data_IF_374084552509
#
_entry.id   IF_374084552509
#
_cell.length_a   1.000
_cell.length_b   1.000
_cell.length_c   1.000
_cell.angle_alpha   90.00
_cell.angle_beta   90.00
_cell.angle_gamma   90.00
#
_symmetry.space_group_name_H-M   'P 1'
#
loop_
_entity.id
_entity.type
_entity.pdbx_description
1 polymer ?
#
# COMPACT_ATOMS: atom_id res chain seq x y z
N UNK A 1 -2.44 0.69 -13.87
CA UNK A 1 -3.05 1.63 -14.39
C UNK A 1 -2.29 2.88 -14.39
N UNK A 2 -2.21 3.59 -15.59
CA UNK A 2 -1.44 5.21 -15.91
C UNK A 2 -2.12 6.12 -14.30
N UNK A 3 -1.43 6.92 -14.38
CA UNK A 3 -1.45 8.19 -13.42
C UNK A 3 -1.92 9.40 -14.83
N UNK A 4 -2.77 10.17 -13.95
CA UNK A 4 -3.23 11.17 -15.17
C UNK A 4 -2.10 12.27 -15.63
N UNK A 5 -0.65 11.84 -15.01
CA UNK A 5 0.89 12.05 -15.90
C UNK A 5 1.45 11.31 -16.58
N UNK A 6 0.39 10.01 -17.03
CA UNK A 6 1.35 9.06 -17.50
C UNK A 6 2.15 8.06 -16.84
N UNK A 7 2.61 8.12 -15.50
CA UNK A 7 3.12 7.10 -14.87
C UNK A 7 2.45 6.08 -15.05
N UNK A 8 3.54 4.74 -14.92
CA UNK A 8 2.78 3.68 -14.89
C UNK A 8 3.58 2.96 -13.59
N UNK A 9 3.31 2.02 -12.56
CA UNK A 9 4.22 1.70 -11.72
C UNK A 9 4.44 0.12 -11.47
N UNK A 10 4.59 -0.52 -12.39
CA UNK A 10 3.69 -1.93 -12.21
C UNK A 10 4.28 -2.63 -11.27
N UNK A 11 5.50 -2.39 -10.55
CA UNK A 11 6.14 -2.82 -9.05
C UNK A 11 4.86 -2.57 -8.18
N UNK A 12 4.51 -1.28 -8.14
CA UNK A 12 3.31 -1.10 -6.97
C UNK A 12 2.39 -2.05 -7.65
N UNK A 13 1.66 -1.93 -8.59
CA UNK A 13 0.57 -2.83 -8.90
C UNK A 13 0.82 -4.15 -8.19
N UNK A 14 2.09 -4.91 -8.76
CA UNK A 14 1.92 -6.00 -7.34
C UNK A 14 1.93 -5.98 -6.19
N UNK A 15 2.27 -4.60 -5.46
CA UNK A 15 2.04 -4.50 -4.12
C UNK A 15 0.69 -4.52 -3.66
N UNK A 16 -0.12 -3.72 -4.73
CA UNK A 16 -2.17 -3.77 -5.03
C UNK A 16 -2.51 -5.34 -4.77
N UNK A 17 -1.76 -6.15 -5.35
CA UNK A 17 -2.42 -7.39 -5.60
C UNK A 17 -1.95 -8.40 -4.52
N UNK A 18 -0.92 -8.43 -3.58
CA UNK A 18 -0.75 -8.60 -2.56
C UNK A 18 -1.86 -8.16 -1.78
N UNK A 19 -1.50 -6.92 -1.13
CA UNK A 19 -2.40 -6.43 -0.30
C UNK A 19 -4.10 -6.77 -0.50
N UNK A 20 -4.00 -6.89 -1.65
CA UNK A 20 -6.06 -7.31 -2.08
C UNK A 20 -6.00 -9.15 -1.90
N UNK A 21 -4.80 -9.94 -1.98
CA UNK A 21 -5.05 -11.49 -1.71
C UNK A 21 -4.80 -11.19 -0.37
N UNK A 22 -4.34 -10.70 0.41
CA UNK A 22 -3.90 -10.85 1.96
C UNK A 22 -5.44 -11.04 2.18
N UNK A 23 -6.46 -9.90 2.36
CA UNK A 23 -7.71 -9.32 2.36
C UNK A 23 -8.45 -10.52 1.79
N UNK A 24 -8.31 -10.45 0.76
CA UNK A 24 -9.47 -11.89 0.09
C UNK A 24 -9.05 -13.11 1.09
N UNK A 25 -8.20 -13.48 1.01
CA UNK A 25 -7.57 -15.07 1.55
C UNK A 25 -8.48 -14.98 3.13
N UNK A 26 -8.23 -14.03 3.79
CA UNK A 26 -9.12 -14.02 5.33
C UNK A 26 -10.54 -14.07 5.47
N UNK A 27 -10.81 -13.29 4.31
CA UNK A 27 -12.25 -13.38 4.01
C UNK A 27 -12.78 -14.29 3.95
N UNK A 28 -12.30 -15.29 2.51
CA UNK A 28 -12.42 -16.86 2.20
C UNK A 28 -12.30 -17.73 3.60
N UNK A 29 -10.99 -17.72 4.28
CA UNK A 29 -10.74 -18.50 5.03
C UNK A 29 -11.69 -18.25 6.56
N UNK A 30 -12.10 -17.49 6.95
CA UNK A 30 -12.71 -17.11 8.11
C UNK A 30 -14.09 -16.51 8.21
N UNK A 31 -14.59 -15.61 7.05
CA UNK A 31 -15.70 -14.68 7.07
C UNK A 31 -15.70 -13.70 8.16
N UNK A 32 -17.30 -13.38 8.97
CA UNK A 32 -17.03 -12.84 10.22
C UNK A 32 -17.52 -13.95 11.24
N UNK A 33 -17.56 -15.33 10.75
CA UNK A 33 -17.94 -16.61 11.43
C UNK A 33 -16.77 -17.34 12.26
N UNK A 34 -15.68 -17.07 11.49
CA UNK A 34 -15.25 -18.49 12.02
C UNK A 34 -15.24 -19.47 11.01
N UNK A 35 -15.35 -19.22 9.74
CA UNK A 35 -16.32 -20.73 8.54
C UNK A 35 -15.41 -19.76 7.35
N UNK A 36 -14.59 -21.08 6.53
CA UNK A 36 -14.61 -22.53 7.05
C UNK A 36 -13.79 -22.90 8.40
N UNK A 37 -12.49 -21.93 8.44
CA UNK A 37 -11.85 -22.21 9.20
C UNK A 37 -12.11 -21.38 10.71
N UNK A 38 -11.56 -21.55 11.85
CA UNK A 38 -11.86 -21.17 13.06
C UNK A 38 -10.95 -20.21 13.45
N UNK A 39 -10.95 -18.64 14.47
CA UNK A 39 -10.21 -17.86 14.50
C UNK A 39 -9.38 -18.40 15.60
N UNK A 40 -9.60 -20.01 15.97
CA UNK A 40 -8.47 -20.05 17.30
C UNK A 40 -7.21 -20.99 16.03
N UNK A 41 -7.40 -21.39 15.25
CA UNK A 41 -6.71 -22.37 14.28
C UNK A 41 -5.48 -20.83 14.04
N UNK A 42 -4.47 -21.48 13.81
CA UNK A 42 -2.88 -20.74 13.66
C UNK A 42 -2.00 -21.95 12.66
N UNK A 43 -1.24 -21.66 11.20
CA UNK A 43 -0.60 -22.49 10.72
C UNK A 43 0.75 -22.33 11.14
N UNK A 44 0.99 -23.90 10.95
CA UNK A 44 2.59 -23.93 11.09
C UNK A 44 3.28 -23.58 10.78
N UNK A 45 3.13 -23.25 9.12
CA UNK A 45 4.15 -22.72 7.94
C UNK A 45 3.94 -20.96 8.73
N UNK A 46 4.53 -21.04 9.32
CA UNK A 46 4.89 -19.31 9.63
C UNK A 46 5.16 -17.99 8.17
N UNK A 47 5.67 -18.42 7.31
CA UNK A 47 4.87 -16.91 6.35
C UNK A 47 3.67 -16.83 6.15
N UNK A 48 2.40 -18.05 6.31
CA UNK A 48 1.02 -18.05 5.94
C UNK A 48 0.35 -17.59 6.89
N UNK A 49 0.84 -17.18 8.26
CA UNK A 49 -0.06 -16.76 9.18
C UNK A 49 -0.27 -15.18 8.75
N UNK A 50 0.48 -14.01 7.99
CA UNK A 50 -0.09 -13.37 7.50
C UNK A 50 -1.50 -13.30 6.33
N UNK A 51 -1.69 -14.71 5.71
CA UNK A 51 -2.49 -14.64 5.23
C UNK A 51 -4.12 -15.00 6.59
N UNK A 52 -3.58 -15.80 7.59
CA UNK A 52 -4.43 -15.78 8.63
C UNK A 52 -4.95 -14.94 9.15
N UNK A 53 -3.91 -13.39 9.13
CA UNK A 53 -4.20 -11.86 9.56
C UNK A 53 -4.57 -11.36 8.19
N UNK A 54 -5.45 -11.88 7.51
CA UNK A 54 -5.81 -10.44 6.18
C UNK A 54 -5.54 -9.09 6.58
N UNK A 55 -5.91 -8.55 7.61
CA UNK A 55 -6.18 -7.13 8.41
C UNK A 55 -4.59 -6.39 7.99
N UNK A 56 -3.80 -7.18 8.00
CA UNK A 56 -1.99 -6.88 7.40
C UNK A 56 -2.15 -6.27 6.23
N UNK A 57 -3.03 -7.11 5.13
CA UNK A 57 -3.33 -6.31 3.95
C UNK A 57 -3.93 -4.98 4.12
N UNK A 58 -4.89 -4.51 4.85
CA UNK A 58 -4.91 -2.68 4.88
C UNK A 58 -3.89 -2.01 5.09
N UNK A 59 -2.62 -2.25 6.08
CA UNK A 59 -1.95 -1.88 6.53
C UNK A 59 -1.12 -1.55 4.78
N UNK A 60 -0.76 -2.94 4.59
CA UNK A 60 -0.36 -2.59 3.03
C UNK A 60 -0.56 -1.76 2.69
N UNK A 61 -2.17 -1.83 1.93
CA UNK A 61 -2.45 -0.65 1.41
C UNK A 61 -2.46 0.54 1.82
N UNK A 62 -2.34 1.30 3.43
CA UNK A 62 -2.24 2.49 3.68
C UNK A 62 -0.84 2.93 3.64
N UNK A 63 0.17 2.14 3.64
CA UNK A 63 1.23 2.33 3.47
C UNK A 63 1.80 2.43 2.04
N UNK A 64 1.23 1.51 1.11
CA UNK A 64 1.95 1.65 -0.04
C UNK A 64 1.06 3.14 -0.97
N UNK A 65 -0.13 3.70 0.11
CA UNK A 65 -1.11 4.64 -0.30
C UNK A 65 -0.10 6.22 0.02
N UNK A 66 1.05 6.16 0.67
CA UNK A 66 1.90 7.15 1.24
C UNK A 66 3.10 7.23 0.71
N UNK A 67 3.56 5.92 0.58
CA UNK A 67 4.71 5.39 -0.56
C UNK A 67 4.26 6.45 -2.27
N UNK A 68 3.33 5.77 -2.39
CA UNK A 68 3.03 6.15 -3.97
C UNK A 68 2.99 7.51 -3.91
N UNK A 69 2.26 8.23 -2.87
CA UNK A 69 2.22 9.54 -3.19
C UNK A 69 3.49 10.64 -2.93
N UNK A 70 4.35 10.41 -2.18
CA UNK A 70 5.43 10.50 -1.92
C UNK A 70 6.60 10.08 -3.09
N UNK A 71 6.34 9.57 -3.61
CA UNK A 71 6.88 9.19 -5.23
C UNK A 71 6.26 9.84 -6.29
N UNK A 72 4.76 10.17 -6.86
CA UNK A 72 4.39 10.72 -7.43
C UNK A 72 4.43 12.37 -7.50
N UNK A 73 4.27 12.93 -6.12
CA UNK A 73 4.77 14.30 -5.53
C UNK A 73 5.77 14.57 -5.57
N UNK A 74 6.71 13.89 -5.45
CA UNK A 74 8.47 14.43 -5.62
C UNK A 74 8.71 15.46 -6.46
N UNK A 75 9.47 16.87 -6.13
CA UNK A 75 9.68 17.30 -6.74
C UNK A 75 8.41 18.78 -7.37
N UNK A 76 7.39 18.21 -7.30
CA UNK A 76 5.82 18.41 -7.75
C UNK A 76 5.47 19.92 -6.51
N UNK A 77 4.74 20.22 -7.74
CA UNK A 77 3.22 21.14 -7.21
C UNK A 77 1.65 20.76 -7.40
N UNK A 78 1.24 20.57 -6.36
CA UNK A 78 -0.17 20.24 -6.83
C UNK A 78 -1.41 21.21 -6.30
N UNK A 79 -2.22 21.24 -7.64
CA UNK A 79 -3.58 21.90 -7.64
C UNK A 79 -4.57 20.52 -6.98
N UNK A 80 -4.58 21.11 -5.56
CA UNK A 80 -5.51 19.97 -4.64
C UNK A 80 -6.95 20.07 -5.06
N UNK A 81 -7.63 20.89 -5.71
CA UNK A 81 -9.16 20.61 -6.28
C UNK A 81 -8.58 19.74 -7.18
N UNK A 82 -7.92 19.48 -8.53
CA UNK A 82 -8.08 18.62 -9.11
C UNK A 82 -7.54 17.51 -8.76
N UNK A 83 -6.69 17.24 -7.29
CA UNK A 83 -6.03 16.18 -7.15
C UNK A 83 -7.71 15.30 -6.39
N UNK A 84 -8.32 16.10 -5.68
CA UNK A 84 -9.46 15.45 -4.94
C UNK A 84 -10.49 15.23 -5.88
N UNK A 85 -10.56 15.78 -6.93
CA UNK A 85 -11.52 15.70 -8.01
C UNK A 85 -11.20 13.78 -8.90
N UNK A 86 -9.93 14.24 -9.29
CA UNK A 86 -9.48 12.78 -9.78
C UNK A 86 -9.75 11.90 -8.85
N UNK A 87 -9.91 11.42 -7.65
CA UNK A 87 -10.02 11.08 -6.38
C UNK A 87 -10.97 10.60 -6.45
N UNK A 88 -12.09 11.48 -6.17
CA UNK A 88 -13.47 11.08 -6.14
C UNK A 88 -14.06 10.21 -7.38
N UNK A 89 -13.47 10.65 -8.68
CA UNK A 89 -14.27 10.38 -9.68
C UNK A 89 -13.47 8.40 -10.07
N UNK A 90 -12.25 8.46 -9.36
CA UNK A 90 -11.95 7.05 -8.84
C UNK A 90 -12.41 6.35 -8.05
N UNK A 91 -12.80 6.92 -6.91
CA UNK A 91 -13.56 5.83 -5.98
C UNK A 91 -14.68 5.62 -6.00
N UNK A 92 -15.45 6.91 -5.74
CA UNK A 92 -16.81 7.22 -6.25
C UNK A 92 -17.62 6.53 -6.35
N UNK A 93 -17.83 5.95 -8.18
CA UNK A 93 -18.57 5.16 -8.87
C UNK A 93 -18.37 4.07 -8.13
N UNK A 94 -18.03 3.11 -8.64
CA UNK A 94 -18.09 2.12 -8.00
C UNK A 94 -18.26 1.70 -6.19
N UNK A 95 -17.59 2.58 -5.39
CA UNK A 95 -18.17 2.66 -3.74
C UNK A 95 -19.95 2.95 -4.24
N UNK A 96 -20.96 4.08 -4.66
CA UNK A 96 -21.72 4.28 -5.16
C UNK A 96 -22.92 2.96 -5.38
N UNK A 97 -22.34 2.21 -6.57
CA UNK A 97 -22.61 1.19 -6.85
C UNK A 97 -23.00 0.13 -5.75
N UNK A 98 -22.46 0.02 -5.29
CA UNK A 98 -21.89 -0.91 -3.74
C UNK A 98 -22.62 -0.71 -2.51
N UNK A 99 -22.28 0.50 -2.59
CA UNK A 99 -23.23 0.82 -1.30
C UNK A 99 -24.81 0.89 -1.69
N UNK A 100 -25.02 1.59 -2.95
CA UNK A 100 -26.79 1.00 -3.29
C UNK A 100 -26.89 -0.33 -3.10
N UNK A 101 -26.16 -1.36 -4.50
CA UNK A 101 -26.80 -2.67 -4.08
C UNK A 101 -26.39 -2.94 -2.54
N UNK A 102 -26.41 -2.50 -1.72
CA UNK A 102 -26.08 -3.26 -0.60
C UNK A 102 -27.31 -2.77 -0.05
N UNK A 103 -27.56 -1.50 0.36
CA UNK A 103 -28.69 -0.99 1.05
C UNK A 103 -30.12 -1.43 0.25
N UNK A 104 -30.18 -1.23 -0.84
CA UNK A 104 -31.00 -2.12 -1.61
C UNK A 104 -31.47 -3.90 -1.15
N UNK A 105 -30.17 -4.65 -1.17
CA UNK A 105 -30.42 -5.78 -0.81
C UNK A 105 -30.93 -5.79 1.08
N UNK A 106 -30.71 -4.74 1.98
CA UNK A 106 -31.08 -4.88 3.27
C UNK A 106 -31.90 -4.24 3.31
N UNK A 107 -32.70 -3.60 2.50
CA UNK A 107 -34.36 -2.80 2.60
C UNK A 107 -35.20 -3.98 2.15
N UNK A 108 -35.00 -4.45 0.89
CA UNK A 108 -35.93 -5.84 0.17
C UNK A 108 -35.89 -6.74 1.47
N UNK A 109 -34.85 -7.14 2.15
CA UNK A 109 -34.91 -8.33 3.13
C UNK A 109 -35.15 -8.28 4.39
N UNK A 110 -35.76 -6.94 4.74
CA UNK A 110 -36.68 -5.86 5.79
C UNK A 110 -35.86 -5.93 6.98
N UNK A 111 -34.06 -5.63 6.73
CA UNK A 111 -33.04 -5.79 7.51
C UNK A 111 -32.94 -4.34 7.58
N UNK A 112 -33.27 -3.30 7.43
CA UNK A 112 -33.10 -2.05 7.72
C UNK A 112 -33.72 -0.98 7.19
N UNK A 113 -34.44 0.28 7.20
CA UNK A 113 -35.25 1.30 6.85
C UNK A 113 -34.22 2.13 5.85
N UNK A 114 -35.03 2.36 4.72
CA UNK A 114 -34.13 3.49 3.97
C UNK A 114 -33.29 4.56 4.55
N UNK A 115 -33.89 4.83 5.26
CA UNK A 115 -33.86 6.38 6.59
C UNK A 115 -32.72 5.97 6.99
N UNK A 116 -32.32 4.64 7.99
CA UNK A 116 -31.44 4.08 8.64
C UNK A 116 -30.49 3.39 7.93
N UNK A 117 -30.28 3.48 6.53
CA UNK A 117 -29.62 3.23 6.10
C UNK A 117 -28.93 4.43 5.58
N UNK A 118 -29.48 5.47 4.90
CA UNK A 118 -29.03 6.83 4.65
C UNK A 118 -28.56 7.04 5.61
N UNK A 119 -28.79 7.19 6.65
CA UNK A 119 -27.80 7.93 7.80
C UNK A 119 -26.66 6.76 8.22
N UNK A 120 -26.26 5.69 8.14
CA UNK A 120 -25.49 5.10 8.27
C UNK A 120 -24.59 5.02 7.41
N UNK A 121 -24.77 5.78 5.89
CA UNK A 121 -23.78 6.03 4.95
C UNK A 121 -23.62 7.41 5.44
N UNK A 122 -24.29 8.55 5.69
CA UNK A 122 -23.86 9.65 6.02
C UNK A 122 -22.69 10.00 6.90
N UNK A 123 -22.99 9.40 8.27
CA UNK A 123 -21.78 8.72 9.49
C UNK A 123 -20.66 7.64 8.67
N UNK A 124 -21.04 7.11 8.21
CA UNK A 124 -20.04 6.14 7.07
C UNK A 124 -18.76 7.45 6.56
N UNK A 125 -19.28 8.60 6.27
CA UNK A 125 -18.40 9.45 5.06
C UNK A 125 -17.78 9.99 6.58
N UNK A 126 -17.77 10.26 7.60
CA UNK A 126 -16.88 11.02 8.61
C UNK A 126 -16.26 9.84 9.48
N UNK A 127 -16.76 8.63 9.58
CA UNK A 127 -16.31 7.36 11.03
C UNK A 127 -16.46 6.88 9.95
N UNK A 128 -15.25 5.92 9.91
CA UNK A 128 -15.14 4.84 9.02
C UNK A 128 -15.71 3.58 9.90
N UNK A 129 -16.41 3.48 9.25
CA UNK A 129 -18.31 2.57 9.09
C UNK A 129 -19.02 2.15 7.83
N UNK A 130 -18.61 2.55 6.42
CA UNK A 130 -19.17 2.54 5.58
C UNK A 130 -19.13 0.72 5.32
N UNK A 131 -20.21 -0.56 4.61
CA UNK A 131 -20.22 -1.82 4.78
C UNK A 131 -18.84 -2.30 3.56
N UNK A 132 -19.08 -3.53 3.32
CA UNK A 132 -18.09 -4.12 2.34
C UNK A 132 -16.84 -3.60 2.09
N UNK A 133 -16.04 -3.50 3.11
CA UNK A 133 -14.44 -2.87 3.44
C UNK A 133 -14.42 -1.38 3.06
N UNK A 134 -16.04 -0.31 2.83
CA UNK A 134 -15.79 0.81 2.33
C UNK A 134 -15.48 1.62 3.57
N UNK A 135 -15.21 1.49 4.89
CA UNK A 135 -14.55 2.01 6.34
C UNK A 135 -13.28 2.07 5.85
N UNK A 136 -12.38 1.56 5.17
CA UNK A 136 -10.80 2.04 4.85
C UNK A 136 -10.95 2.58 3.45
N UNK A 137 -12.05 2.83 2.69
CA UNK A 137 -11.90 4.29 1.83
C UNK A 137 -12.38 5.48 2.54
N UNK A 138 -12.96 5.47 3.62
CA UNK A 138 -13.16 6.49 3.97
C UNK A 138 -12.15 7.01 5.30
N UNK A 139 -11.03 6.03 5.52
CA UNK A 139 -9.54 6.47 6.07
C UNK A 139 -8.46 6.83 5.08
N UNK A 140 -9.28 6.29 3.24
CA UNK A 140 -8.32 6.62 2.59
C UNK A 140 -8.43 8.48 2.47
N UNK A 141 -10.00 8.51 2.46
CA UNK A 141 -9.89 10.11 2.02
C UNK A 141 -9.28 10.85 2.93
N UNK A 142 -9.63 10.96 4.20
CA UNK A 142 -9.03 11.46 5.05
C UNK A 142 -7.66 11.73 5.15
N UNK A 143 -6.76 10.47 4.59
CA UNK A 143 -5.83 10.92 4.20
C UNK A 143 -5.13 11.93 2.97
N UNK A 144 -6.13 11.82 1.97
CA UNK A 144 -6.33 12.79 1.10
C UNK A 144 -6.89 14.22 1.57
N UNK A 145 -7.39 13.90 2.68
CA UNK A 145 -7.74 15.95 3.44
C UNK A 145 -6.32 16.28 3.99
N UNK A 146 -5.74 15.25 4.99
CA UNK A 146 -4.65 15.53 5.42
C UNK A 146 -3.40 15.74 4.40
N UNK A 147 -3.32 15.06 3.48
CA UNK A 147 -1.98 15.26 2.45
C UNK A 147 -1.36 16.32 2.21
N UNK A 148 -1.95 17.55 1.90
CA UNK A 148 -1.04 18.86 1.98
C UNK A 148 -0.21 19.38 3.48
N UNK A 149 -0.63 18.99 4.77
CA UNK A 149 0.31 19.05 5.43
C UNK A 149 1.36 17.93 5.33
N UNK A 150 1.06 16.65 5.28
CA UNK A 150 2.34 15.65 5.25
C UNK A 150 3.38 16.43 3.99
N UNK A 151 3.00 16.77 2.85
CA UNK A 151 3.72 17.00 1.61
C UNK A 151 4.44 18.47 2.04
N UNK A 152 3.73 19.66 2.93
CA UNK A 152 4.29 21.07 3.66
C UNK A 152 5.57 20.45 4.40
N UNK A 153 5.04 19.07 5.42
CA UNK A 153 6.33 18.84 6.20
C UNK A 153 7.37 17.86 5.81
N UNK A 154 7.33 17.12 4.90
CA UNK A 154 8.56 16.53 3.85
C UNK A 154 8.69 17.37 3.56
N UNK A 155 8.64 18.62 2.59
CA UNK A 155 9.55 20.07 2.24
C UNK A 155 10.38 20.70 3.11
N UNK A 156 9.70 20.27 4.66
CA UNK A 156 11.04 21.28 5.24
C UNK A 156 11.67 20.44 6.01
N UNK A 157 11.39 19.19 6.49
CA UNK A 157 12.22 17.88 6.51
C UNK A 157 11.45 16.71 6.29
N UNK A 158 12.41 15.45 5.72
CA UNK A 158 11.99 14.35 5.56
C UNK A 158 11.57 13.42 6.61
N UNK A 159 12.55 14.18 7.73
CA UNK A 159 11.67 13.48 9.57
C UNK A 159 10.83 13.60 10.14
N UNK A 160 10.20 15.25 9.71
CA UNK A 160 8.93 15.83 10.41
C UNK A 160 7.79 14.38 10.45
N UNK A 161 7.36 14.21 9.47
CA UNK A 161 6.11 12.74 9.45
C UNK A 161 6.23 12.55 10.74
N UNK A 162 7.79 11.82 11.13
CA UNK A 162 7.91 11.08 12.25
C UNK A 162 6.96 11.63 13.66
N UNK A 163 6.97 12.54 13.36
CA UNK A 163 6.21 13.56 14.64
C UNK A 163 5.21 12.81 14.82
N UNK A 164 4.04 12.72 13.77
CA UNK A 164 2.65 12.08 13.77
C UNK A 164 2.67 10.98 14.54
N UNK A 165 3.61 9.76 13.79
CA UNK A 165 4.45 8.76 14.35
C UNK A 165 4.22 8.67 15.59
N UNK A 166 5.37 9.48 16.54
CA UNK A 166 5.16 9.68 18.04
C UNK A 166 3.70 10.12 18.57
N UNK A 167 3.17 10.88 18.02
CA UNK A 167 2.14 11.60 18.30
C UNK A 167 1.01 10.59 18.21
N UNK A 168 0.76 9.48 17.52
CA UNK A 168 -0.16 8.62 17.04
C UNK A 168 0.13 7.61 18.56
N UNK A 169 1.39 7.23 18.53
CA UNK A 169 1.78 6.27 19.89
C UNK A 169 1.17 7.18 20.94
N UNK A 170 1.78 8.19 21.07
CA UNK A 170 0.94 9.00 22.72
C UNK A 170 -0.37 8.76 22.58
N UNK A 171 -1.49 9.28 21.58
CA UNK A 171 -2.49 9.05 21.56
C UNK A 171 -3.25 7.94 21.92
N UNK A 172 -2.35 6.68 21.41
CA UNK A 172 -2.92 5.21 21.48
C UNK A 172 -2.67 4.93 22.92
N UNK A 173 -1.69 5.17 23.22
CA UNK A 173 -1.16 4.80 24.81
C UNK A 173 -2.25 5.94 25.80
N UNK A 174 -2.66 7.19 25.41
CA UNK A 174 -3.87 8.04 26.68
C UNK A 174 -5.03 7.12 26.40
N UNK A 175 -5.32 6.50 25.29
CA UNK A 175 -6.74 5.96 24.93
C UNK A 175 -6.61 4.94 25.26
N UNK A 176 -5.58 3.94 25.55
CA UNK A 176 -5.67 2.75 25.99
C UNK A 176 -5.66 2.88 27.77
N UNK A 177 -5.21 3.77 28.43
CA UNK A 177 -5.14 4.60 29.91
C UNK A 177 -6.80 4.75 30.21
N UNK A 178 -7.57 5.15 29.06
CA UNK A 178 -8.85 5.16 29.55
C UNK A 178 -10.12 4.28 29.51
N UNK A 179 -9.86 3.71 28.33
CA UNK A 179 -10.61 2.89 27.38
C UNK A 179 -10.62 1.03 28.52
N UNK A 180 -9.11 0.90 28.71
CA UNK A 180 -8.09 -0.57 28.64
C UNK A 180 -8.11 -1.40 27.78
N UNK A 181 -8.72 -0.90 26.62
CA UNK A 181 -8.20 -1.40 24.71
C UNK A 181 -8.01 -0.25 23.85
N UNK A 182 -7.26 -0.91 22.85
CA UNK A 182 -7.01 0.69 21.93
C UNK A 182 -6.63 -0.11 20.39
N UNK A 183 -7.26 -1.23 20.58
CA UNK A 183 -7.56 -2.32 19.42
C UNK A 183 -8.61 -1.84 18.31
N UNK A 184 -9.58 -1.47 18.90
CA UNK A 184 -10.55 -0.38 17.84
C UNK A 184 -10.28 0.62 17.43
N UNK A 185 -9.65 1.74 17.93
CA UNK A 185 -9.15 2.67 17.40
C UNK A 185 -7.96 2.20 16.60
N UNK A 186 -6.57 1.83 17.11
CA UNK A 186 -5.89 0.98 16.54
C UNK A 186 -5.83 0.93 14.83
N UNK A 187 -6.81 0.48 14.81
CA UNK A 187 -7.59 -0.89 13.82
C UNK A 187 -8.55 0.15 12.57
N UNK A 188 -9.31 0.55 13.30
CA UNK A 188 -10.86 1.27 12.53
C UNK A 188 -10.64 2.70 11.77
N UNK A 189 -9.60 3.35 12.50
CA UNK A 189 -9.64 4.47 12.39
C UNK A 189 -8.03 5.21 12.05
N UNK A 190 -8.78 6.53 11.32
CA UNK A 190 -6.73 7.41 11.17
C UNK A 190 -6.05 7.08 11.90
N UNK A 191 -6.55 7.37 13.28
CA UNK A 191 -6.02 7.89 14.44
C UNK A 191 -4.39 6.21 14.41
N UNK A 192 -5.51 5.40 14.56
CA UNK A 192 -4.26 4.18 14.50
C UNK A 192 -3.58 4.32 12.97
N UNK A 193 -3.84 4.39 11.74
CA UNK A 193 -3.38 4.19 10.41
C UNK A 193 -2.74 4.95 10.22
N UNK A 194 -2.65 6.34 10.59
CA UNK A 194 -1.45 7.35 10.17
C UNK A 194 -0.29 7.46 10.03
N UNK A 195 -0.08 6.38 10.96
CA UNK A 195 1.61 5.59 10.84
C UNK A 195 1.99 5.29 9.74
N UNK A 196 0.97 4.01 9.22
CA UNK A 196 1.27 3.66 8.07
C UNK A 196 1.47 4.42 6.61
N UNK A 197 0.97 5.47 6.66
CA UNK A 197 0.71 6.57 5.71
C UNK A 197 2.01 7.24 5.87
N UNK A 198 2.28 7.56 6.64
CA UNK A 198 3.73 8.05 7.53
C UNK A 198 4.76 7.83 7.23
N UNK A 199 5.12 6.36 7.24
CA UNK A 199 5.93 5.53 7.17
C UNK A 199 6.17 5.08 5.70
N UNK A 200 5.33 5.13 4.79
CA UNK A 200 5.06 5.39 3.67
C UNK A 200 5.97 5.94 2.58
N UNK A 201 5.69 7.38 2.89
CA UNK A 201 6.19 8.71 3.24
C UNK A 201 7.46 8.97 3.04
N UNK A 202 7.94 8.17 4.42
CA UNK A 202 9.22 8.29 4.87
C UNK A 202 10.36 7.31 4.47
N UNK A 203 9.32 5.97 3.80
CA UNK A 203 10.23 5.10 3.63
C UNK A 203 10.63 5.21 2.00
N UNK A 204 9.71 6.04 1.24
CA UNK A 204 10.15 6.71 -0.28
C UNK A 204 11.07 7.59 -0.07
N UNK A 205 11.37 8.21 0.67
CA UNK A 205 12.62 9.28 0.89
C UNK A 205 14.03 8.54 1.34
N UNK A 206 13.32 7.30 2.01
CA UNK A 206 14.59 6.42 2.67
C UNK A 206 15.04 5.50 1.61
N UNK A 207 14.69 5.05 0.64
CA UNK A 207 14.60 4.02 -0.29
C UNK A 207 15.66 3.17 -0.64
N UNK A 208 17.11 4.37 -1.00
CA UNK A 208 18.38 4.07 -0.55
C UNK A 208 18.71 3.15 0.22
N UNK A 209 18.26 2.89 1.47
CA UNK A 209 18.70 2.80 2.54
C UNK A 209 18.29 0.79 2.24
N UNK A 210 17.69 0.51 1.86
CA UNK A 210 16.43 -0.93 1.72
C UNK A 210 17.27 -1.39 -0.30
N UNK A 211 17.69 -0.52 -1.38
CA UNK A 211 17.61 -0.73 -2.32
C UNK A 211 19.06 -1.86 -2.31
N UNK A 212 19.14 -2.74 -3.14
CA UNK A 212 19.61 -3.71 -3.50
C UNK A 212 20.06 -4.45 -2.55
N UNK A 213 19.60 -4.16 -1.36
CA UNK A 213 19.94 -4.62 0.44
C UNK A 213 18.85 -6.06 0.87
N UNK A 214 19.37 -6.95 -0.37
CA UNK A 214 18.27 -8.56 -0.53
C UNK A 214 18.64 -9.22 1.29
N UNK A 215 19.66 -9.18 1.31
CA UNK A 215 19.95 -10.15 2.95
C UNK A 215 19.24 -9.45 4.25
N UNK A 216 19.46 -8.36 4.29
CA UNK A 216 19.10 -7.32 5.42
C UNK A 216 17.51 -7.48 5.02
N UNK A 217 17.19 -7.14 4.09
CA UNK A 217 15.56 -6.94 4.01
C UNK A 217 14.61 -7.94 4.18
N UNK A 218 15.26 -9.28 3.62
CA UNK A 218 14.83 -10.55 3.42
C UNK A 218 14.68 -11.30 5.54
N UNK A 219 16.20 -11.05 5.89
CA UNK A 219 16.62 -11.01 7.51
C UNK A 219 14.72 -10.20 8.03
N UNK A 220 14.78 -9.43 8.23
CA UNK A 220 13.97 -8.09 8.12
C UNK A 220 12.83 -8.63 8.04
N UNK A 221 12.14 -9.09 7.04
CA UNK A 221 10.85 -9.51 6.69
C UNK A 221 10.62 -11.07 7.00
N UNK A 222 11.20 -11.82 7.23
CA UNK A 222 11.23 -12.93 7.93
C UNK A 222 11.08 -12.88 9.37
N UNK A 223 11.43 -12.13 10.15
CA UNK A 223 11.66 -11.47 11.44
C UNK A 223 9.86 -11.23 11.91
N UNK A 224 9.93 -10.30 10.71
CA UNK A 224 8.10 -9.72 10.73
C UNK A 224 6.84 -10.72 10.61
N UNK A 225 7.88 -11.70 9.42
CA UNK A 225 6.86 -12.95 9.29
C UNK A 225 6.35 -14.15 10.60
N UNK A 226 7.74 -14.21 11.51
CA UNK A 226 7.84 -15.04 12.82
C UNK A 226 7.04 -13.92 13.63
N UNK A 227 7.02 -12.83 13.81
CA UNK A 227 6.67 -11.96 14.59
C UNK A 227 4.64 -12.36 14.75
N UNK A 228 4.32 -11.99 13.27
CA UNK A 228 3.12 -12.25 13.30
C UNK A 228 2.59 -14.00 13.28
N UNK A 229 3.38 -14.70 12.65
CA UNK A 229 3.09 -16.62 12.94
C UNK A 229 3.29 -16.50 15.22
N UNK A 230 3.86 -15.62 15.65
CA UNK A 230 3.72 -15.84 17.00
C UNK A 230 2.42 -15.23 17.71
N UNK A 231 2.19 -14.05 17.47
CA UNK A 231 0.52 -13.16 17.32
C UNK A 231 -0.39 -14.08 16.90
N UNK A 232 -0.33 -14.78 15.93
CA UNK A 232 -1.50 -15.53 15.46
C UNK A 232 -1.81 -16.78 16.36
N UNK A 233 -0.77 -17.52 16.71
CA UNK A 233 -0.29 -18.34 18.04
C UNK A 233 -0.63 -17.86 19.01
N UNK A 234 -1.05 -16.67 19.53
CA UNK A 234 -1.58 -16.04 20.77
C UNK A 234 -3.40 -15.94 20.55
N UNK A 235 -3.69 -16.48 19.91
CA UNK A 235 -5.39 -16.27 19.30
C UNK A 235 -5.47 -14.77 18.05
N UNK A 236 -4.16 -14.23 17.58
CA UNK A 236 -4.31 -13.23 16.49
C UNK A 236 -4.97 -11.94 17.02
N UNK A 237 -5.64 -11.42 15.72
CA UNK A 237 -6.83 -10.07 15.44
C UNK A 237 -8.02 -10.65 16.48
N UNK A 238 -8.68 -11.59 16.39
CA UNK A 238 -9.97 -12.29 16.51
C UNK A 238 -9.97 -12.80 18.25
N UNK A 239 -8.90 -13.11 18.73
CA UNK A 239 -8.91 -13.96 19.80
C UNK A 239 -7.76 -13.74 20.78
N UNK A 240 -6.60 -12.75 20.53
CA UNK A 240 -6.10 -12.45 21.73
C UNK A 240 -5.91 -11.38 22.90
N UNK A 241 -6.15 -11.76 23.59
CA UNK A 241 -6.62 -12.87 24.39
C UNK A 241 -8.87 -12.25 24.35
N UNK A 242 -8.88 -11.55 23.63
CA UNK A 242 -10.50 -11.71 23.23
C UNK A 242 -10.95 -10.02 22.35
N UNK A 243 -11.66 -10.03 21.50
CA UNK A 243 -11.92 -9.15 20.83
C UNK A 243 -13.17 -7.89 21.22
N UNK A 244 -13.02 -6.78 21.48
CA UNK A 244 -11.19 -5.99 21.13
C UNK A 244 -10.50 -7.06 22.29
N UNK A 245 -9.33 -6.99 22.03
CA UNK A 245 -8.06 -6.90 22.50
C UNK A 245 -7.49 -6.03 23.75
N UNK A 246 -7.56 -5.99 24.61
CA UNK A 246 -6.50 -5.08 26.06
C UNK A 246 -5.34 -5.54 25.83
N UNK A 247 -4.62 -6.14 25.23
CA UNK A 247 -3.29 -6.23 24.75
C UNK A 247 -2.82 -4.87 24.33
N UNK A 248 -1.36 -4.40 25.43
CA UNK A 248 -1.20 -2.78 24.64
C UNK A 248 0.08 -3.07 23.56
N UNK A 249 0.24 -4.22 23.07
CA UNK A 249 0.30 -4.72 21.91
C UNK A 249 0.06 -3.60 20.88
N UNK A 250 -0.76 -3.78 20.78
CA UNK A 250 -1.83 -2.86 19.40
C UNK A 250 -1.41 -1.10 19.65
N UNK A 251 -1.01 -0.71 20.84
CA UNK A 251 -0.36 0.78 20.52
C UNK A 251 0.25 0.72 19.80
N UNK A 252 1.38 0.01 19.33
CA UNK A 252 2.79 -0.36 18.93
C UNK A 252 2.58 -1.19 17.02
N UNK A 253 1.56 -2.22 17.45
CA UNK A 253 1.15 -3.12 16.19
C UNK A 253 1.54 -2.24 14.89
N UNK A 254 0.35 -1.01 14.71
CA UNK A 254 0.20 -0.51 13.21
C UNK A 254 1.60 0.01 12.77
N UNK A 255 2.25 0.68 13.94
CA UNK A 255 3.70 0.80 13.50
C UNK A 255 4.61 0.11 13.18
N UNK A 256 4.35 -1.06 13.47
CA UNK A 256 5.29 -2.37 13.24
C UNK A 256 4.74 -2.59 12.30
N UNK A 257 3.59 -3.07 11.66
CA UNK A 257 3.15 -3.26 10.17
C UNK A 257 3.23 -2.57 9.70
N UNK A 258 3.33 -0.79 9.62
CA UNK A 258 3.77 0.43 8.52
C UNK A 258 4.90 -0.01 8.38
N UNK A 259 6.04 0.01 9.16
CA UNK A 259 7.52 0.20 8.94
C UNK A 259 8.27 -1.27 8.16
N UNK A 260 7.29 -2.45 8.19
CA UNK A 260 8.02 -3.61 7.69
C UNK A 260 7.34 -3.49 6.21
N UNK A 261 6.14 -3.34 6.01
CA UNK A 261 5.54 -2.68 4.66
C UNK A 261 5.90 -1.87 3.90
N UNK A 262 6.48 -1.05 4.56
CA UNK A 262 7.02 0.60 4.17
C UNK A 262 8.98 0.23 3.59
N UNK A 263 9.20 -0.70 4.43
CA UNK A 263 10.98 -1.41 4.21
C UNK A 263 10.57 -2.23 2.75
N UNK A 264 9.67 -3.32 2.69
CA UNK A 264 9.03 -4.31 1.69
C UNK A 264 8.97 -3.06 0.37
N UNK A 265 7.74 -3.01 0.62
CA UNK A 265 7.63 -1.44 -0.79
C UNK A 265 8.75 -0.84 -1.77
N UNK A 266 10.08 -0.05 -0.35
CA UNK A 266 10.60 0.88 -0.69
C UNK A 266 12.10 -0.47 -1.51
N UNK A 267 12.09 -1.29 -0.65
CA UNK A 267 12.76 -2.32 -1.37
C UNK A 267 12.61 -3.06 -2.84
N UNK A 268 11.14 -3.41 -3.03
CA UNK A 268 10.58 -3.92 -3.92
C UNK A 268 10.93 -2.79 -4.91
N UNK A 269 10.39 -1.75 -4.96
CA UNK A 269 10.31 -0.73 -5.81
C UNK A 269 11.73 0.17 -6.41
N UNK A 270 12.57 -0.19 -5.22
CA UNK A 270 13.86 0.52 -5.81
C UNK A 270 15.06 -0.95 -6.15
N UNK A 271 15.29 -1.92 -5.94
CA UNK A 271 16.00 -3.22 -6.33
C UNK A 271 15.50 -3.99 -7.83
N UNK A 272 14.24 -3.59 -7.88
CA UNK A 272 13.61 -4.74 -9.27
C UNK A 272 12.65 -3.59 -10.15
N UNK A 273 13.13 -4.52 -11.25
CA UNK A 273 12.10 -3.51 -12.84
C UNK A 273 11.56 -4.73 -12.63
N UNK A 274 10.20 -5.47 -12.94
CA UNK A 274 9.69 -6.38 -13.61
C UNK A 274 9.46 -6.06 -14.65
N UNK A 275 8.99 -7.28 -15.46
CA UNK A 275 9.21 -6.90 -16.61
C UNK A 275 7.27 -6.88 -16.93
N UNK A 276 7.20 -6.25 -17.93
CA UNK A 276 5.80 -5.93 -18.27
C UNK A 276 5.28 -7.15 -19.57
N UNK A 277 5.80 -8.32 -19.10
CA UNK A 277 5.44 -9.40 -20.07
C UNK A 277 5.15 -10.63 -19.15
N UNK A 278 4.17 -11.68 -19.57
CA UNK A 278 4.07 -13.26 -18.73
C UNK A 278 3.67 -12.66 -17.60
N UNK A 279 4.16 -13.80 -16.48
CA UNK A 279 3.47 -13.28 -14.79
C UNK A 279 3.69 -11.81 -14.62
N UNK A 280 4.40 -11.51 -14.63
CA UNK A 280 4.60 -10.34 -13.97
C UNK A 280 3.54 -9.43 -14.26
N UNK A 281 3.25 -8.92 -15.74
CA UNK A 281 2.05 -8.33 -16.45
C UNK A 281 0.72 -9.23 -15.50
N UNK A 282 0.40 -10.24 -15.41
CA UNK A 282 -0.64 -10.80 -14.90
C UNK A 282 -1.02 -10.11 -13.48
N UNK A 283 -0.03 -10.63 -12.71
CA UNK A 283 -0.03 -10.13 -11.47
C UNK A 283 -0.17 -8.28 -11.34
N UNK A 284 0.27 -7.96 -12.26
CA UNK A 284 0.08 -6.27 -13.17
C UNK A 284 -1.67 -6.31 -12.96
N UNK A 285 -2.19 -6.73 -13.75
CA UNK A 285 -3.70 -6.38 -13.80
C UNK A 285 -4.88 -6.83 -12.25
N UNK A 286 -3.92 -8.23 -11.97
CA UNK A 286 -4.84 -7.93 -10.01
C UNK A 286 -4.65 -6.64 -9.58
N UNK A 287 -3.42 -6.30 -9.33
CA UNK A 287 -3.00 -5.07 -9.29
C UNK A 287 -3.63 -3.82 -8.96
N UNK A 288 -3.74 -3.39 -10.68
CA UNK A 288 -4.70 -2.31 -11.27
C UNK A 288 -5.78 -2.31 -10.88
N UNK A 289 -6.19 -4.29 -10.82
CA UNK A 289 -7.99 -4.15 -10.13
C UNK A 289 -8.02 -3.88 -9.19
N UNK A 290 -7.39 -4.00 -7.98
CA UNK A 290 -7.48 -4.10 -6.47
C UNK A 290 -8.66 -3.83 -6.36
N UNK A 291 -8.56 -2.53 -6.53
CA UNK A 291 -9.87 -1.35 -5.76
C UNK A 291 -11.52 -2.05 -6.38
N UNK A 292 -11.47 -2.30 -7.28
CA UNK A 292 -12.17 -2.96 -8.14
C UNK A 292 -12.78 -4.61 -7.41
N UNK A 293 -12.03 -5.28 -7.44
CA UNK A 293 -11.60 -6.77 -6.43
C UNK A 293 -11.96 -6.71 -5.19
N UNK A 294 -11.09 -5.43 -4.56
CA UNK A 294 -11.77 -4.98 -2.82
C UNK A 294 -13.08 -4.82 -2.68
N UNK A 295 -13.88 -4.06 -3.37
CA UNK A 295 -14.94 -3.91 -3.28
C UNK A 295 -15.88 -4.76 -3.38
N UNK A 296 -15.94 -5.72 -4.57
CA UNK A 296 -16.52 -6.43 -4.81
C UNK A 296 -16.30 -7.81 -4.04
N UNK A 297 -15.13 -8.72 -3.84
CA UNK A 297 -15.29 -9.30 -3.01
C UNK A 297 -16.13 -9.80 -1.98
N UNK A 298 -16.49 -8.67 -1.53
CA UNK A 298 -17.18 -9.10 -0.06
C UNK A 298 -18.91 -9.54 -0.48
N UNK A 299 -19.19 -9.93 -1.58
CA UNK A 299 -20.45 -10.17 -2.64
C UNK A 299 -20.32 -11.83 -3.22
N UNK A 300 -18.99 -11.98 -2.86
CA UNK A 300 -18.79 -13.16 -3.72
C UNK A 300 -18.13 -14.30 -2.74
N UNK A 301 -17.09 -13.58 -2.23
CA UNK A 301 -16.17 -14.74 -1.08
C UNK A 301 -16.65 -15.54 -0.72
N UNK A 302 -17.40 -15.01 0.32
CA UNK A 302 -18.37 -16.07 1.47
C UNK A 302 -19.31 -17.23 0.91
N UNK A 303 -19.92 -16.70 0.01
CA UNK A 303 -20.63 -17.76 -0.74
C UNK A 303 -19.70 -18.64 -2.01
N UNK A 304 -18.82 -18.36 -2.03
CA UNK A 304 -17.96 -19.17 -2.91
C UNK A 304 -17.21 -20.40 -1.74
N UNK A 305 -16.65 -19.84 -0.64
CA UNK A 305 -15.90 -20.62 0.37
C UNK A 305 -17.43 -21.38 0.42
N UNK A 306 -18.78 -21.13 0.84
CA UNK A 306 -19.50 -22.12 1.41
C UNK A 306 -19.62 -23.26 -0.21
N UNK A 307 -19.71 -22.73 -0.95
CA UNK A 307 -20.44 -23.20 -2.20
C UNK A 307 -19.09 -24.32 -2.21
N UNK A 308 -17.94 -24.09 -2.58
CA UNK A 308 -16.77 -24.96 -2.57
C UNK A 308 -16.78 -25.82 -1.23
N UNK A 309 -17.11 -25.50 -0.06
CA UNK A 309 -16.88 -26.89 1.21
C UNK A 309 -18.37 -27.84 1.26
N UNK A 310 -18.82 -27.08 0.49
CA UNK A 310 -20.78 -27.56 0.95
C UNK A 310 -20.43 -28.96 -0.68
N UNK A 311 -20.01 -28.76 -1.82
CA UNK A 311 -20.23 -29.06 -3.19
C UNK A 311 -19.17 -29.91 -3.55
N UNK A 312 -17.79 -29.03 -3.70
CA UNK A 312 -16.86 -29.28 -4.15
C UNK A 312 -15.89 -30.30 -3.35
N UNK A 313 -15.05 -29.32 -1.94
CA UNK A 313 -14.19 -29.89 -1.02
C UNK A 313 -14.26 -29.51 0.50
N UNK A 314 -13.88 -30.16 0.80
CA UNK A 314 -13.85 -29.79 2.71
C UNK A 314 -13.01 -29.11 2.64
N UNK A 315 -13.37 -27.81 3.23
CA UNK A 315 -12.40 -26.56 3.50
C UNK A 315 -11.86 -26.58 4.82
N UNK A 316 -12.24 -27.50 5.49
CA UNK A 316 -11.65 -27.65 7.20
C UNK A 316 -10.06 -27.56 6.91
N UNK A 317 -9.49 -27.79 6.10
CA UNK A 317 -7.90 -27.64 5.87
C UNK A 317 -7.33 -26.10 5.81
N UNK A 318 -6.70 -25.24 6.61
CA UNK A 318 -6.12 -24.17 6.29
C UNK A 318 -5.62 -23.86 4.91
N UNK A 319 -4.48 -24.57 4.97
CA UNK A 319 -3.70 -24.69 3.15
C UNK A 319 -4.45 -24.82 2.46
N UNK A 320 -5.71 -26.31 2.37
CA UNK A 320 -6.61 -25.97 1.47
C UNK A 320 -7.26 -24.93 1.25
N UNK A 321 -8.02 -24.27 2.21
CA UNK A 321 -9.01 -22.95 1.70
C UNK A 321 -7.86 -21.87 0.67
N UNK A 322 -6.85 -21.52 1.80
CA UNK A 322 -5.53 -20.66 1.07
C UNK A 322 -5.68 -21.20 -0.43
N UNK A 323 -4.76 -21.97 -0.56
CA UNK A 323 -5.08 -22.71 -2.30
C UNK A 323 -6.59 -22.57 -3.16
N UNK A 324 -7.42 -22.72 -2.85
CA UNK A 324 -9.30 -22.43 -2.95
C UNK A 324 -9.05 -20.57 -3.21
N UNK A 325 -8.70 -20.03 -1.79
CA UNK A 325 -8.87 -18.76 -1.91
C UNK A 325 -8.25 -18.09 -2.80
N UNK A 326 -6.56 -18.58 -3.76
CA UNK A 326 -5.97 -18.42 -4.59
C UNK A 326 -6.68 -18.52 -5.91
N UNK A 327 -7.57 -19.43 -6.26
CA UNK A 327 -7.97 -19.57 -7.29
C UNK A 327 -9.16 -18.59 -7.57
N UNK A 328 -10.24 -18.69 -6.31
CA UNK A 328 -10.57 -17.79 -6.03
C UNK A 328 -10.36 -16.02 -6.52
N UNK A 329 -9.35 -15.63 -6.04
CA UNK A 329 -8.66 -14.60 -6.07
C UNK A 329 -8.77 -14.24 -7.45
N UNK A 330 -8.28 -15.33 -8.46
CA UNK A 330 -7.29 -15.34 -10.03
C UNK A 330 -8.54 -15.32 -10.38
N UNK A 331 -9.97 -15.91 -10.29
CA UNK A 331 -11.20 -15.56 -10.75
C UNK A 331 -12.20 -14.04 -10.79
N UNK A 332 -11.49 -13.41 -9.75
CA UNK A 332 -11.85 -12.01 -9.68
C UNK A 332 -11.57 -10.78 -10.69
N UNK A 333 -10.43 -11.26 -11.38
CA UNK A 333 -9.72 -10.38 -12.00
C UNK A 333 -10.26 -9.84 -12.93
N UNK A 334 -11.50 -10.74 -14.16
CA UNK A 334 -11.92 -10.77 -14.84
C UNK A 334 -13.20 -10.00 -14.60
N UNK A 335 -13.60 -10.02 -13.27
CA UNK A 335 -14.93 -9.40 -12.75
C UNK A 335 -14.40 -7.88 -12.39
N UNK A 336 -12.76 -7.87 -11.81
CA UNK A 336 -12.51 -6.64 -11.61
C UNK A 336 -12.33 -5.91 -12.74
N UNK A 337 -11.88 -6.31 -13.81
CA UNK A 337 -11.82 -5.50 -15.19
C UNK A 337 -13.26 -5.22 -15.69
N UNK A 338 -14.05 -6.03 -15.57
CA UNK A 338 -15.14 -5.64 -16.18
C UNK A 338 -16.21 -4.68 -15.40
N UNK A 339 -15.57 -4.72 -13.78
CA UNK A 339 -16.32 -3.67 -13.07
C UNK A 339 -15.50 -2.29 -13.55
N UNK A 340 -14.27 -2.02 -13.86
CA UNK A 340 -13.57 -1.26 -13.53
C UNK A 340 -13.68 -0.65 -15.23
N UNK A 341 -13.85 -1.44 -16.16
CA UNK A 341 -14.07 -0.26 -17.45
C UNK A 341 -15.45 -0.24 -17.76
N UNK A 342 -16.86 -0.82 -17.24
CA UNK A 342 -18.03 -0.43 -16.98
C UNK A 342 -18.53 0.76 -16.22
N UNK A 343 -17.33 0.59 -15.10
CA UNK A 343 -18.55 1.27 -14.03
C UNK A 343 -16.98 2.30 -13.52
N UNK A 344 -15.94 2.31 -13.48
CA UNK A 344 -14.89 3.35 -13.34
C UNK A 344 -14.44 4.08 -14.74
N UNK A 345 -14.17 3.53 -15.56
CA UNK A 345 -13.75 4.40 -16.90
C UNK A 345 -14.21 5.22 -17.52
N UNK A 346 -15.71 5.19 -17.37
CA UNK A 346 -16.45 6.13 -18.14
C UNK A 346 -15.60 7.70 -17.26
N UNK A 347 -15.91 7.32 -16.08
CA UNK A 347 -15.57 8.57 -14.69
C UNK A 347 -14.14 9.49 -15.20
N UNK A 348 -13.64 8.19 -15.24
CA UNK A 348 -12.16 8.49 -15.35
C UNK A 348 -11.31 8.67 -16.50
N UNK A 349 -12.54 9.21 -17.53
CA UNK A 349 -12.31 9.93 -18.91
C UNK A 349 -12.16 11.96 -18.48
N UNK A 350 -12.97 12.14 -17.27
CA UNK A 350 -12.94 13.20 -17.00
C UNK A 350 -11.87 13.88 -15.95
N UNK A 351 -10.73 12.87 -15.92
CA UNK A 351 -9.59 13.44 -14.88
C UNK A 351 -8.71 14.53 -15.44
N UNK A 352 -8.44 15.18 -14.33
CA UNK A 352 -7.53 16.95 -14.54
C UNK A 352 -6.41 16.67 -14.33
N UNK A 353 -5.51 17.50 -15.23
CA UNK A 353 -4.28 17.23 -14.36
C UNK A 353 -4.10 17.85 -13.24
N UNK A 354 -3.51 17.14 -12.37
CA UNK A 354 -3.03 18.16 -10.95
C UNK A 354 -1.79 18.14 -10.10
N UNK A 355 -0.89 18.00 -11.24
CA UNK A 355 0.76 17.65 -10.61
C UNK A 355 1.57 18.91 -12.05
N UNK A 356 1.82 19.85 -11.47
CA UNK A 356 2.45 21.21 -12.30
C UNK A 356 3.77 20.83 -11.74
N UNK A 357 4.75 20.68 -12.48
CA UNK A 357 6.33 20.17 -12.87
C UNK A 357 6.67 21.74 -12.55
N UNK A 358 7.55 21.91 -11.53
CA UNK A 358 7.94 23.35 -10.76
C UNK A 358 9.16 23.75 -12.10
N UNK A 359 8.87 24.13 -12.96
CA UNK A 359 9.76 25.10 -13.95
C UNK A 359 10.69 26.06 -12.74
N UNK A 360 11.56 25.29 -11.94
CA UNK A 360 12.59 26.15 -11.06
C UNK A 360 13.68 25.33 -11.35
N UNK A 361 14.09 26.02 -12.70
CA UNK A 361 15.71 25.82 -12.33
C UNK A 361 16.50 26.01 -10.53
N UNK A 362 16.69 25.38 -10.73
CA UNK A 362 17.72 25.46 -9.33
C UNK A 362 18.66 24.60 -9.65
N UNK A 363 19.71 25.76 -10.02
CA UNK A 363 20.89 25.57 -10.42
C UNK A 363 21.35 25.08 -8.77
N UNK A 364 21.66 23.73 -8.48
CA UNK A 364 22.27 23.04 -7.32
C UNK A 364 23.85 23.15 -7.89
N UNK A 365 24.48 23.40 -7.62
CA UNK A 365 26.09 23.22 -7.73
C UNK A 365 26.50 22.28 -7.21
N UNK A 366 26.85 21.60 -8.34
CA UNK A 366 27.03 20.01 -8.82
C UNK A 366 28.45 20.18 -8.80
N UNK A 367 29.08 20.00 -7.54
CA UNK A 367 30.59 19.91 -6.47
C UNK A 367 30.54 18.64 -6.74
N UNK A 368 30.24 17.79 -7.72
CA UNK A 368 30.84 16.23 -7.12
C UNK A 368 31.53 15.87 -8.46
N UNK A 369 32.34 15.36 -8.33
CA UNK A 369 33.26 14.88 -9.34
C UNK A 369 32.35 13.91 -9.76
N UNK A 370 32.35 13.91 -11.38
CA UNK A 370 31.49 13.19 -12.25
C UNK A 370 32.74 11.72 -12.63
N UNK A 371 32.09 10.66 -11.89
CA UNK A 371 32.80 9.36 -12.48
C UNK A 371 32.92 9.02 -13.76
N UNK A 372 33.34 9.75 -14.91
CA UNK A 372 33.85 8.77 -16.53
C UNK A 372 34.05 7.52 -16.41
N UNK A 373 33.31 6.37 -17.08
CA UNK A 373 33.86 5.09 -16.89
C UNK A 373 34.41 5.01 -18.15
N UNK A 374 35.41 5.77 -18.74
CA UNK A 374 35.96 5.62 -20.48
C UNK A 374 37.15 5.88 -20.38
N UNK A 375 37.69 5.42 -19.04
CA UNK A 375 39.34 5.46 -19.54
C UNK A 375 39.87 3.94 -18.97
N UNK A 376 40.02 3.62 -20.35
CA UNK A 376 41.11 2.53 -20.38
C UNK A 376 42.11 3.19 -20.52
N UNK A 377 42.70 1.80 -19.42
CA UNK A 377 44.20 2.33 -18.70
C UNK A 377 45.29 1.58 -20.08
N UNK A 378 45.78 2.68 -20.51
CA UNK A 378 46.97 2.61 -21.59
C UNK A 378 48.57 2.26 -20.23
N UNK A 379 49.68 1.63 -21.06
CA UNK A 379 50.75 1.23 -20.40
C UNK A 379 51.60 1.93 -20.35
N UNK A 380 52.32 2.13 -19.06
CA UNK A 380 53.23 3.37 -18.97
C UNK A 380 54.31 2.54 -20.29
N UNK A 381 54.96 3.88 -20.45
CA UNK A 381 55.73 4.29 -21.93
C UNK A 381 56.80 5.50 -20.91
N UNK A 382 58.27 4.76 -20.50
CA UNK A 382 59.14 5.63 -19.87
C UNK A 382 59.97 6.34 -21.40
N UNK A 383 59.71 7.63 -21.15
CA UNK A 383 60.58 8.16 -22.23
C UNK A 383 61.34 9.46 -21.78
N UNK A 384 62.31 10.25 -22.09
CA UNK A 384 62.61 11.30 -21.56
C UNK A 384 62.06 12.64 -22.11
N UNK A 385 61.67 13.67 -21.22
CA UNK A 385 61.78 15.24 -21.54
C UNK A 385 63.40 15.72 -22.03
N UNK A 386 63.40 16.43 -23.05
CA UNK A 386 64.57 17.67 -23.20
C UNK A 386 63.88 19.13 -23.18
N UNK A 387 64.66 20.04 -22.20
CA UNK A 387 63.91 21.12 -21.58
C UNK A 387 63.58 22.34 -23.62
N UNK A 388 62.91 23.16 -23.47
CA UNK A 388 63.05 23.87 -24.33
C UNK A 388 63.97 24.95 -24.29
N UNK A 389 64.15 25.01 -25.99
CA UNK A 389 65.07 26.65 -26.48
C UNK A 389 64.81 27.19 -26.94
N UNK A 390 64.58 28.56 -26.93
CA UNK A 390 64.02 29.85 -27.61
C UNK A 390 64.76 29.92 -28.92
N UNK A 391 63.87 30.18 -29.93
CA UNK A 391 64.21 31.78 -30.94
C UNK A 391 65.13 33.03 -31.08
N UNK A 392 66.01 33.65 -31.43
CA UNK A 392 65.26 34.30 -33.00
C UNK A 392 66.06 34.36 -34.17
N UNK A 393 65.79 34.47 -34.90
CA UNK A 393 66.64 35.45 -36.09
C UNK A 393 67.45 34.97 -36.93
N UNK A 394 66.52 35.18 -38.08
CA UNK A 394 67.12 35.94 -39.69
C UNK A 394 68.50 35.56 -40.32
N UNK A 395 68.03 35.80 -41.76
CA UNK A 395 68.68 36.20 -42.77
C UNK A 395 69.93 35.15 -43.38
N UNK A 396 70.21 34.55 -44.76
CA UNK A 396 70.92 35.23 -45.93
C UNK A 396 72.74 35.42 -45.72
N UNK A 397 73.31 33.87 -46.34
CA UNK A 397 74.09 33.81 -47.55
C UNK A 397 75.60 34.68 -47.05
N UNK A 398 76.89 33.86 -46.72
CA UNK A 398 77.66 33.41 -47.09
C UNK A 398 78.74 32.61 -47.46
#
# INVERSE_FOLDING_TARGET
>A
MRSSSGEHYLALDHVRALAALLVFTWHFTHASTGFPITFDYSPLLFPLSVLDEGHTGVALFMTLSGYLFAKLLQGKTIDYKAFLWNRAIRLLPLLAVVLLANGAYLVIRGKTTLVDYAHTIAEGLIFPSLPNGGWSITVEFHYYLILPLFLYMVRKSKWLPVSIILSSIIVRTLAYGKAGEVQSLAYWTIVGRIDQFALGMLAFQLRSFAAKRHGFVAFYLISFLLFYWYFDAQGGFMAAPSYPSPSRLWIILPTVEGLSYAVGIAWYDSSFSPSNEGFSRYVGYAGAYSYSIYLLHYNVVFRAARFINDHIMDLSNFYLACAWSAVCFLAMIPIGYLSFRFIELPFLKHRKRYVNSSSKNVILNDNLPRFDPTTKARPRRTGHSPLPATAPGTHDRL
#
